data_IF_285766364843
#
_entry.id   IF_285766364843
#
_cell.length_a   1.000
_cell.length_b   1.000
_cell.length_c   1.000
_cell.angle_alpha   90.00
_cell.angle_beta   90.00
_cell.angle_gamma   90.00
#
_symmetry.space_group_name_H-M   'P 1'
#
loop_
_entity.id
_entity.type
_entity.pdbx_description
1 polymer ?
#
# COMPACT_ATOMS: atom_id res chain seq x y z
N UNK A 1 -2.00 -11.40 -18.09
CA UNK A 1 -2.87 -11.02 -16.93
C UNK A 1 -4.26 -11.99 -16.88
N UNK A 2 -4.63 -12.76 -15.68
CA UNK A 2 -5.55 -13.48 -15.77
C UNK A 2 -7.33 -12.71 -15.20
N UNK A 3 -7.40 -11.49 -14.93
CA UNK A 3 -8.62 -10.37 -14.85
C UNK A 3 -8.44 -9.82 -16.12
N UNK A 4 -9.79 -9.62 -16.31
CA UNK A 4 -10.26 -8.44 -17.48
C UNK A 4 -9.19 -7.27 -17.53
N UNK A 5 -9.02 -7.23 -16.48
CA UNK A 5 -8.48 -5.54 -16.24
C UNK A 5 -7.04 -6.03 -16.19
N UNK A 6 -6.00 -4.80 -16.29
CA UNK A 6 -4.60 -4.93 -16.02
C UNK A 6 -4.01 -3.90 -15.28
N UNK A 7 -3.00 -4.33 -14.98
CA UNK A 7 -2.18 -3.25 -13.57
C UNK A 7 -2.16 -3.56 -12.22
N UNK A 8 -3.08 -4.46 -12.21
CA UNK A 8 -3.30 -5.29 -10.46
C UNK A 8 -3.50 -4.27 -9.55
N UNK A 9 -2.81 -4.15 -8.41
CA UNK A 9 -2.45 -3.49 -7.18
C UNK A 9 -1.42 -2.32 -7.31
N UNK A 10 -0.47 -2.52 -8.39
CA UNK A 10 0.08 -1.10 -8.85
C UNK A 10 -0.65 0.06 -8.96
N UNK A 11 -1.88 -0.36 -9.86
CA UNK A 11 -2.64 0.57 -11.21
C UNK A 11 -3.53 1.36 -9.64
N UNK A 12 -3.72 0.71 -8.53
CA UNK A 12 -4.59 1.27 -7.35
C UNK A 12 -3.95 1.30 -6.91
N UNK A 13 -3.09 1.62 -6.49
CA UNK A 13 -1.47 2.21 -5.16
C UNK A 13 -1.89 3.76 -5.72
N UNK A 14 -0.51 4.67 -5.06
CA UNK A 14 -0.31 5.62 -5.11
C UNK A 14 1.13 5.37 -6.37
N UNK A 15 1.16 4.48 -6.79
CA UNK A 15 2.29 4.15 -7.79
C UNK A 15 3.36 5.10 -7.27
N UNK A 16 4.17 5.00 -6.25
CA UNK A 16 5.14 5.38 -5.84
C UNK A 16 5.98 4.33 -5.99
N UNK A 17 7.33 4.30 -6.44
CA UNK A 17 8.46 3.80 -6.25
C UNK A 17 9.62 4.53 -5.04
N UNK A 18 10.44 4.04 -4.78
CA UNK A 18 11.46 4.12 -3.81
C UNK A 18 12.60 4.06 -4.28
N UNK A 19 13.49 5.20 -5.01
CA UNK A 19 14.87 4.77 -5.35
C UNK A 19 15.45 5.70 -5.03
N UNK A 20 17.16 5.29 -4.01
CA UNK A 20 17.50 6.67 -3.42
C UNK A 20 18.83 6.62 -4.72
N UNK A 21 19.69 7.31 -4.29
CA UNK A 21 20.12 7.96 -5.57
C UNK A 21 19.91 8.76 -6.64
N UNK A 22 18.69 8.58 -7.15
CA UNK A 22 17.89 8.81 -8.07
C UNK A 22 18.41 10.54 -9.42
N UNK A 23 18.92 10.66 -10.32
CA UNK A 23 19.07 11.54 -10.92
C UNK A 23 18.28 13.15 -10.53
N UNK A 24 16.99 12.93 -10.27
CA UNK A 24 16.44 13.96 -9.32
C UNK A 24 16.32 15.06 -8.38
N UNK A 25 16.96 13.94 -7.28
CA UNK A 25 17.43 14.07 -6.35
C UNK A 25 18.96 15.49 -6.24
N UNK A 26 19.48 14.96 -7.44
CA UNK A 26 20.57 16.15 -7.87
C UNK A 26 20.71 17.33 -8.58
N UNK A 27 19.65 17.14 -9.05
CA UNK A 27 19.01 18.43 -10.01
C UNK A 27 18.13 19.27 -8.58
N UNK A 28 17.69 18.88 -8.07
CA UNK A 28 16.88 19.23 -6.74
C UNK A 28 18.24 19.61 -5.77
N UNK A 29 19.65 19.20 -5.37
CA UNK A 29 20.47 19.45 -4.61
C UNK A 29 19.90 18.85 -3.13
N UNK A 30 18.68 17.83 -3.06
CA UNK A 30 18.84 16.82 -2.53
C UNK A 30 20.54 16.18 -2.15
N UNK A 31 19.88 15.69 -0.52
CA UNK A 31 21.49 15.28 -0.54
C UNK A 31 21.07 13.68 0.17
N UNK A 32 21.74 12.17 -1.21
CA UNK A 32 21.93 11.44 -1.04
C UNK A 32 23.31 10.42 -1.32
N UNK A 33 23.43 9.56 -0.51
CA UNK A 33 24.33 8.75 -1.41
C UNK A 33 24.43 7.04 -1.45
N UNK A 34 25.13 6.39 -1.81
CA UNK A 34 25.06 4.94 -2.06
C UNK A 34 25.40 4.22 -0.37
N UNK A 35 26.21 4.90 0.29
CA UNK A 35 26.30 4.07 1.84
C UNK A 35 25.47 4.51 2.23
N UNK A 36 24.78 6.01 2.32
CA UNK A 36 23.61 5.87 3.09
C UNK A 36 22.29 5.55 2.75
N UNK A 37 21.82 5.24 1.50
CA UNK A 37 20.67 4.33 1.49
C UNK A 37 21.16 2.49 1.62
N UNK A 38 22.38 2.17 1.52
CA UNK A 38 22.61 0.93 2.25
C UNK A 38 22.95 0.71 3.82
N UNK A 39 22.91 2.05 4.33
CA UNK A 39 23.05 1.49 5.79
C UNK A 39 21.73 1.73 6.04
N UNK A 40 20.72 2.71 5.68
CA UNK A 40 19.38 2.72 5.53
C UNK A 40 18.41 1.30 5.48
N UNK A 41 18.83 0.65 4.58
CA UNK A 41 18.21 -0.90 4.18
C UNK A 41 18.88 -1.84 4.93
N UNK A 42 19.84 -1.85 5.17
CA UNK A 42 20.58 -3.32 6.39
C UNK A 42 19.75 -2.88 7.88
N UNK A 43 20.09 -1.66 8.47
CA UNK A 43 19.06 -1.22 9.44
C UNK A 43 17.54 -1.92 9.77
N UNK A 44 17.06 -1.80 8.38
CA UNK A 44 15.72 -2.56 8.32
C UNK A 44 15.58 -3.81 8.06
N UNK A 45 16.52 -4.28 7.89
CA UNK A 45 16.81 -5.76 7.06
C UNK A 45 16.45 -6.65 8.16
N UNK A 46 17.21 -6.73 9.21
CA UNK A 46 17.16 -7.35 10.80
C UNK A 46 17.98 -8.58 9.85
N UNK A 47 18.95 -8.55 9.18
CA UNK A 47 19.80 -9.91 8.66
C UNK A 47 18.99 -11.04 8.19
N UNK A 48 17.75 -10.40 7.56
CA UNK A 48 16.81 -11.32 6.30
C UNK A 48 16.75 -10.63 5.18
N UNK A 49 17.72 -9.72 4.62
CA UNK A 49 17.52 -9.48 3.37
C UNK A 49 19.39 -9.81 3.08
N UNK A 50 19.29 -10.02 1.49
CA UNK A 50 20.88 -10.58 1.07
C UNK A 50 21.83 -9.75 0.53
N UNK A 51 22.56 -9.22 1.28
CA UNK A 51 22.96 -7.88 0.77
C UNK A 51 23.55 -7.72 -0.72
N UNK A 52 24.11 -8.63 -1.51
CA UNK A 52 24.04 -8.59 -2.95
C UNK A 52 23.17 -8.04 -3.81
N UNK A 53 21.54 -8.51 -3.01
CA UNK A 53 20.28 -7.81 -3.89
C UNK A 53 20.12 -6.38 -3.46
N UNK A 54 20.51 -6.33 -1.94
CA UNK A 54 20.50 -4.50 -1.78
C UNK A 54 21.44 -3.92 -2.48
N UNK A 55 22.13 -4.49 -2.66
CA UNK A 55 23.33 -3.18 -3.54
C UNK A 55 23.15 -3.17 -4.59
N UNK A 56 22.73 -4.65 -5.75
CA UNK A 56 21.95 -4.43 -6.88
C UNK A 56 20.82 -3.13 -7.39
N UNK A 57 20.56 -3.51 -5.80
CA UNK A 57 18.72 -2.48 -5.93
C UNK A 57 19.40 -1.27 -5.91
N UNK A 58 20.06 -0.67 -4.84
CA UNK A 58 21.19 0.64 -4.47
C UNK A 58 21.36 1.02 -6.10
N UNK A 59 22.43 0.12 -6.85
CA UNK A 59 23.34 0.46 -7.69
C UNK A 59 22.64 0.96 -9.01
N UNK A 60 21.54 -0.34 -8.96
CA UNK A 60 20.93 0.03 -10.44
C UNK A 60 19.74 0.62 -10.80
N UNK A 61 19.02 1.11 -9.49
CA UNK A 61 17.45 1.36 -9.79
C UNK A 61 17.93 2.85 -9.84
N UNK A 62 18.91 3.70 -9.98
CA UNK A 62 18.92 4.41 -10.92
C UNK A 62 19.02 4.82 -12.27
N UNK A 63 19.87 3.51 -12.23
CA UNK A 63 20.09 3.97 -14.12
C UNK A 63 18.85 2.93 -14.82
N UNK A 64 17.78 2.55 -13.85
CA UNK A 64 17.10 1.91 -14.27
C UNK A 64 15.59 3.16 -15.00
N UNK A 65 15.78 4.47 -13.66
CA UNK A 65 14.69 5.32 -13.59
C UNK A 65 15.09 5.94 -15.31
N UNK A 66 16.43 6.24 -15.03
CA UNK A 66 17.21 7.18 -16.17
C UNK A 66 17.21 6.44 -17.65
N UNK A 67 16.65 4.69 -17.65
CA UNK A 67 16.86 4.15 -18.87
C UNK A 67 14.98 4.45 -19.67
N UNK A 68 14.19 4.19 -17.99
CA UNK A 68 12.50 4.15 -18.68
C UNK A 68 12.35 5.70 -19.28
N UNK A 69 12.66 6.90 -18.56
CA UNK A 69 12.58 8.03 -18.99
C UNK A 69 13.15 8.52 -20.22
N UNK A 70 14.47 7.89 -20.75
CA UNK A 70 14.84 8.01 -21.98
C UNK A 70 14.20 7.03 -22.88
N UNK A 71 13.92 5.70 -22.80
CA UNK A 71 13.34 4.75 -23.33
C UNK A 71 11.72 4.30 -23.56
N UNK A 72 11.13 4.73 -22.74
CA UNK A 72 9.89 4.60 -22.79
C UNK A 72 8.93 5.93 -22.38
N UNK A 73 7.56 6.08 -22.55
CA UNK A 73 6.57 7.01 -21.78
C UNK A 73 6.37 7.08 -20.15
N UNK A 74 7.49 6.64 -19.76
CA UNK A 74 7.39 6.48 -18.34
C UNK A 74 8.37 7.87 -17.75
N UNK A 75 7.61 8.66 -17.21
CA UNK A 75 8.50 9.85 -16.57
C UNK A 75 8.34 9.71 -15.13
N UNK A 76 9.27 10.57 -14.33
CA UNK A 76 8.93 10.29 -12.71
C UNK A 76 9.42 11.96 -12.42
N UNK A 77 8.46 12.42 -11.45
CA UNK A 77 9.00 13.62 -10.50
C UNK A 77 8.93 13.00 -8.82
N UNK A 78 9.55 13.62 -8.42
CA UNK A 78 10.26 13.73 -6.88
C UNK A 78 8.78 13.99 -5.88
N UNK A 79 8.04 13.42 -5.12
CA UNK A 79 7.33 13.31 -4.26
C UNK A 79 8.13 14.01 -3.30
N UNK A 80 8.23 15.47 -3.22
CA UNK A 80 8.47 17.08 -2.42
C UNK A 80 8.19 16.64 -0.50
N UNK A 81 8.86 16.37 0.09
CA UNK A 81 8.93 16.58 1.49
C UNK A 81 8.14 14.90 1.71
N UNK A 82 8.72 14.24 1.11
CA UNK A 82 8.03 12.80 1.60
C UNK A 82 8.95 11.71 2.55
N UNK A 83 9.72 12.03 3.41
CA UNK A 83 10.97 11.15 3.86
C UNK A 83 10.61 9.57 4.17
N UNK A 84 11.73 8.86 4.33
CA UNK A 84 11.58 7.40 4.25
C UNK A 84 10.72 7.09 5.58
N UNK A 85 10.15 5.59 5.62
CA UNK A 85 9.54 4.94 6.79
C UNK A 85 9.79 5.43 7.77
N UNK A 86 10.83 5.04 7.85
CA UNK A 86 11.84 5.23 9.14
C UNK A 86 12.95 6.25 9.29
N UNK A 87 12.74 7.37 8.93
CA UNK A 87 13.83 8.46 8.58
C UNK A 87 14.56 8.66 9.49
N UNK A 88 14.41 8.29 11.10
CA UNK A 88 14.87 8.35 12.27
C UNK A 88 16.71 7.09 12.10
N UNK A 89 16.06 6.28 11.33
CA UNK A 89 17.10 4.89 11.48
C UNK A 89 18.64 5.65 10.47
N UNK A 90 19.62 4.94 11.05
CA UNK A 90 20.95 4.88 10.05
C UNK A 90 21.00 5.50 8.94
N UNK A 91 20.76 6.10 8.10
CA UNK A 91 21.02 6.77 6.74
C UNK A 91 19.47 6.94 6.07
N UNK A 92 18.53 6.89 6.92
CA UNK A 92 17.31 7.17 6.66
C UNK A 92 16.86 8.95 6.55
N UNK A 93 16.53 9.10 5.27
CA UNK A 93 16.22 10.24 4.59
C UNK A 93 14.84 11.37 5.47
N UNK A 94 15.13 12.43 6.25
CA UNK A 94 14.12 12.98 6.61
C UNK A 94 13.57 14.14 5.53
N UNK A 95 13.78 14.68 5.09
CA UNK A 95 13.56 15.56 3.63
C UNK A 95 13.43 14.88 2.45
N UNK A 96 12.83 14.20 2.03
CA UNK A 96 12.42 13.14 0.69
C UNK A 96 13.31 13.07 -0.57
N UNK A 97 13.19 12.76 -1.60
CA UNK A 97 13.47 12.44 -2.94
C UNK A 97 13.75 11.63 -3.29
N UNK A 98 13.86 10.24 -2.31
CA UNK A 98 13.76 8.75 -3.06
C UNK A 98 12.95 8.06 -3.08
N UNK A 99 11.48 8.90 -3.31
CA UNK A 99 9.89 8.57 -3.41
C UNK A 99 10.27 9.47 -4.28
N UNK A 100 9.69 8.82 -5.88
CA UNK A 100 9.15 9.15 -7.19
C UNK A 100 7.56 8.34 -7.33
N UNK A 101 6.83 9.60 -8.17
CA UNK A 101 6.20 9.85 -8.72
C UNK A 101 5.73 9.61 -10.06
N UNK A 102 5.09 9.41 -10.89
CA UNK A 102 4.35 9.72 -12.32
C UNK A 102 4.14 10.77 -12.26
N UNK A 103 3.67 11.46 -12.78
CA UNK A 103 2.69 13.02 -13.69
C UNK A 103 1.84 12.60 -13.95
N UNK A 104 0.69 13.54 -13.92
CA UNK A 104 -0.47 13.34 -14.71
C UNK A 104 -0.52 12.94 -16.27
N UNK A 105 -0.97 11.62 -16.30
CA UNK A 105 -1.00 11.00 -17.87
C UNK A 105 -2.58 11.27 -18.29
N UNK A 106 -2.71 11.40 -19.95
CA UNK A 106 -3.94 11.77 -20.77
C UNK A 106 -4.08 10.13 -21.25
N UNK A 107 -5.54 9.38 -20.24
CA UNK A 107 -5.50 8.55 -20.96
C UNK A 107 -6.32 7.77 -22.32
N UNK A 108 -7.10 8.82 -22.63
CA UNK A 108 -7.23 9.03 -23.97
C UNK A 108 -6.52 8.30 -24.96
N UNK A 109 -5.14 8.95 -24.64
CA UNK A 109 -3.36 8.45 -25.19
C UNK A 109 -3.72 6.39 -25.56
N UNK A 110 -5.06 6.00 -24.50
CA UNK A 110 -4.51 4.04 -24.67
C UNK A 110 -5.42 3.49 -25.59
N UNK A 111 -6.30 4.61 -26.05
CA UNK A 111 -7.13 3.65 -27.13
C UNK A 111 -8.39 2.89 -26.22
N UNK A 112 -9.02 1.51 -26.52
CA UNK A 112 -9.62 0.98 -25.55
C UNK A 112 -8.98 0.25 -24.28
N UNK A 113 -7.74 0.39 -24.21
CA UNK A 113 -7.12 0.01 -22.78
C UNK A 113 -7.19 0.83 -21.88
N UNK A 114 -7.88 2.07 -21.91
CA UNK A 114 -8.29 3.26 -21.11
C UNK A 114 -9.16 2.64 -19.91
N UNK A 115 -10.21 1.63 -20.30
CA UNK A 115 -11.34 1.17 -19.43
C UNK A 115 -10.97 0.01 -18.87
N UNK A 116 -9.36 -0.41 -19.45
CA UNK A 116 -9.27 -1.89 -19.03
C UNK A 116 -8.17 -1.63 -17.88
N UNK A 117 -8.12 -0.69 -17.12
CA UNK A 117 -6.82 -0.43 -15.97
C UNK A 117 -7.37 -0.61 -14.74
N UNK A 118 -7.06 -1.68 -13.79
CA UNK A 118 -7.82 -1.48 -12.47
C UNK A 118 -7.65 -0.20 -11.17
N UNK A 119 -8.71 -0.02 -10.89
CA UNK A 119 -9.39 1.22 -10.35
C UNK A 119 -9.32 1.28 -8.66
N UNK A 120 -8.56 2.12 -8.15
CA UNK A 120 -8.50 2.32 -6.76
C UNK A 120 -9.95 2.38 -5.88
N UNK A 121 -10.29 1.72 -4.77
CA UNK A 121 -11.40 2.14 -4.45
C UNK A 121 -11.11 3.18 -3.47
N UNK A 122 -10.45 3.52 -3.40
CA UNK A 122 -9.93 4.54 -2.24
C UNK A 122 -9.29 5.96 -2.63
N UNK A 123 -8.46 6.03 -3.54
CA UNK A 123 -8.20 6.84 -3.92
C UNK A 123 -8.59 7.34 -5.63
N UNK A 124 -8.37 8.84 -5.43
CA UNK A 124 -8.87 9.55 -6.41
C UNK A 124 -8.08 9.48 -7.74
N UNK A 125 -8.41 8.50 -9.28
CA UNK A 125 -7.29 8.73 -10.31
C UNK A 125 -6.86 10.15 -10.39
N UNK A 126 -7.67 11.19 -10.32
CA UNK A 126 -7.42 12.56 -10.81
C UNK A 126 -6.10 13.64 -9.80
N UNK A 127 -5.98 12.74 -8.63
CA UNK A 127 -5.03 12.93 -7.73
C UNK A 127 -3.34 12.48 -8.11
N UNK A 128 -2.20 13.09 -7.70
CA UNK A 128 -0.84 13.27 -7.66
C UNK A 128 -0.61 12.54 -5.98
N UNK A 129 0.27 12.08 -5.89
CA UNK A 129 1.04 11.65 -4.37
C UNK A 129 1.07 12.88 -3.59
N UNK A 130 2.07 14.19 -4.49
CA UNK A 130 2.45 15.70 -4.06
C UNK A 130 1.00 16.22 -3.43
N UNK A 131 0.04 15.85 -3.96
CA UNK A 131 -1.56 17.01 -3.88
C UNK A 131 -2.44 15.68 -2.76
N UNK A 132 -1.57 14.83 -2.29
CA UNK A 132 -2.18 14.23 -0.53
C UNK A 132 -1.93 14.30 0.43
N UNK A 133 -2.07 13.98 1.53
CA UNK A 133 -1.42 14.10 3.30
C UNK A 133 -0.20 13.36 3.05
N UNK A 134 -0.72 11.88 2.73
CA UNK A 134 0.57 11.03 2.21
C UNK A 134 1.60 11.94 1.70
N UNK A 135 1.69 12.53 0.93
CA UNK A 135 2.80 12.99 0.07
C UNK A 135 3.03 14.64 0.31
N UNK A 136 2.32 15.07 1.76
CA UNK A 136 2.49 16.02 2.22
C UNK A 136 2.01 17.01 1.92
N UNK A 137 0.96 17.07 0.85
CA UNK A 137 0.12 18.18 0.18
C UNK A 137 -1.04 18.59 1.61
N UNK A 138 -1.31 19.80 1.31
CA UNK A 138 -2.43 20.26 1.45
C UNK A 138 -4.08 19.26 2.04
N UNK A 139 -4.43 19.07 3.20
CA UNK A 139 -5.67 18.77 3.41
C UNK A 139 -6.52 18.69 2.56
N UNK A 140 -7.14 19.86 1.83
CA UNK A 140 -7.86 20.12 0.74
C UNK A 140 -6.76 19.77 -0.28
N UNK A 141 -6.62 18.67 -1.48
CA UNK A 141 -5.61 18.59 -2.21
C UNK A 141 -5.82 19.42 -3.36
N UNK A 142 -6.13 18.66 -4.60
CA UNK A 142 -6.40 19.90 -5.27
C UNK A 142 -7.81 20.41 -4.86
N UNK A 143 -8.28 21.52 -5.99
CA UNK A 143 -9.23 21.93 -5.94
C UNK A 143 -10.54 21.41 -6.76
N UNK A 144 -12.04 21.13 -6.45
CA UNK A 144 -13.27 20.70 -7.32
C UNK A 144 -12.76 20.31 -8.26
N UNK A 145 -12.68 22.24 -8.91
CA UNK A 145 -12.54 22.33 -10.06
C UNK A 145 -11.52 21.45 -10.85
N UNK A 146 -10.33 21.59 -10.39
CA UNK A 146 -9.27 21.08 -11.07
C UNK A 146 -9.38 19.67 -11.04
N UNK A 147 -9.62 18.67 -10.39
CA UNK A 147 -10.13 17.44 -10.10
C UNK A 147 -11.14 17.21 -11.43
N UNK A 148 -11.94 17.55 -10.93
CA UNK A 148 -13.49 18.02 -12.49
C UNK A 148 -12.29 18.17 -13.87
N UNK A 149 -11.94 19.21 -13.93
CA UNK A 149 -11.51 19.30 -15.35
C UNK A 149 -10.30 18.12 -15.64
N UNK A 150 -9.43 17.72 -15.15
CA UNK A 150 -8.76 16.34 -14.91
C UNK A 150 -10.08 15.39 -15.33
N UNK A 151 -10.98 15.38 -14.39
CA UNK A 151 -11.64 13.99 -15.11
C UNK A 151 -12.28 14.54 -16.31
N UNK A 152 -12.55 15.71 -16.98
CA UNK A 152 -12.89 15.54 -18.12
C UNK A 152 -12.17 15.72 -19.25
N UNK A 153 -11.03 15.67 -18.90
CA UNK A 153 -9.76 15.28 -19.83
C UNK A 153 -9.27 14.11 -19.74
N UNK A 154 -9.87 13.31 -18.84
CA UNK A 154 -9.34 12.07 -18.83
C UNK A 154 -8.25 11.82 -18.15
N UNK A 155 -7.38 12.41 -17.29
CA UNK A 155 -6.04 13.22 -17.28
C UNK A 155 -5.99 11.94 -15.73
N UNK A 156 -5.03 10.88 -15.02
CA UNK A 156 -5.23 10.34 -14.17
C UNK A 156 -3.51 10.12 -13.57
N UNK A 157 -3.60 10.24 -12.35
CA UNK A 157 -2.37 10.70 -11.55
C UNK A 157 -2.36 8.70 -10.85
N UNK A 158 -1.33 9.05 -9.83
CA UNK A 158 -0.74 7.86 -8.50
C UNK A 158 -0.41 6.24 -9.20
N UNK A 159 -0.88 5.39 -8.84
CA UNK A 159 -0.94 4.33 -9.95
C UNK A 159 -1.31 3.82 -11.30
N UNK A 160 -2.11 4.99 -11.70
CA UNK A 160 -3.22 4.89 -12.95
C UNK A 160 -2.44 5.56 -13.93
N UNK A 161 -1.04 6.56 -13.64
CA UNK A 161 -0.66 7.02 -14.56
C UNK A 161 0.93 6.15 -14.49
N UNK A 162 1.26 5.51 -13.44
CA UNK A 162 2.51 5.01 -14.00
C UNK A 162 2.04 3.73 -14.92
N UNK A 163 0.89 3.09 -14.52
CA UNK A 163 0.64 1.70 -15.14
C UNK A 163 0.29 1.80 -16.89
N UNK A 164 -0.49 3.51 -16.90
CA UNK A 164 -1.15 3.96 -18.00
C UNK A 164 0.11 4.63 -19.14
N UNK A 165 1.28 4.47 -18.72
CA UNK A 165 3.07 5.07 -19.22
C UNK A 165 3.21 3.59 -19.99
N UNK A 166 3.08 2.90 -18.98
CA UNK A 166 3.51 1.38 -19.24
C UNK A 166 2.84 1.06 -20.33
N UNK A 167 1.82 0.82 -20.48
CA UNK A 167 1.01 0.28 -21.59
C UNK A 167 1.02 0.74 -22.27
N UNK A 168 0.94 2.26 -22.61
CA UNK A 168 1.64 2.83 -23.88
C UNK A 168 2.71 2.56 -24.36
N UNK A 169 3.55 2.86 -23.43
CA UNK A 169 5.35 1.68 -24.09
C UNK A 169 4.65 0.59 -24.68
N UNK A 170 3.97 0.32 -24.31
CA UNK A 170 3.83 -1.41 -24.64
C UNK A 170 2.94 -1.42 -25.78
N UNK A 171 2.53 -0.80 -26.23
CA UNK A 171 1.63 -0.79 -27.19
C UNK A 171 2.09 -0.06 -28.16
N UNK A 172 2.97 0.80 -28.21
CA UNK A 172 3.82 1.45 -29.25
C UNK A 172 5.20 0.76 -29.56
N UNK A 173 5.60 -0.08 -28.59
CA UNK A 173 6.61 -1.58 -29.38
C UNK A 173 5.61 -2.58 -29.64
N UNK A 174 4.27 -2.49 -29.98
CA UNK A 174 3.59 -3.63 -30.16
C UNK A 174 3.74 -5.21 -29.70
N UNK A 175 3.79 -4.46 -28.09
CA UNK A 175 3.90 -5.88 -27.34
C UNK A 175 2.19 -6.14 -27.11
N UNK A 176 2.56 -7.73 -27.34
CA UNK A 176 1.15 -8.30 -26.97
C UNK A 176 0.54 -8.08 -25.91
N UNK A 177 -0.60 -8.06 -25.15
CA UNK A 177 -1.09 -7.70 -24.14
C UNK A 177 -2.42 -8.56 -24.10
N UNK A 178 -2.60 -10.22 -23.35
CA UNK A 178 -3.33 -10.55 -23.25
C UNK A 178 -4.15 -10.69 -21.86
N UNK A 179 -5.24 -10.63 -21.87
CA UNK A 179 -6.28 -10.22 -20.59
C UNK A 179 -6.73 -11.84 -20.65
N UNK A 180 -7.79 -12.17 -19.29
CA UNK A 180 -8.22 -13.74 -18.91
C UNK A 180 -7.06 -14.96 -19.57
N UNK A 181 -5.97 -14.57 -19.11
CA UNK A 181 -5.15 -15.83 -19.21
C UNK A 181 -4.70 -15.76 -17.34
N UNK A 182 -4.44 -16.93 -17.21
CA UNK A 182 -4.63 -17.34 -16.46
C UNK A 182 -3.25 -18.70 -16.24
N UNK A 183 -2.09 -17.72 -16.24
CA UNK A 183 -0.86 -18.85 -16.16
C UNK A 183 -1.35 -20.01 -14.89
N UNK A 184 -0.98 -21.29 -15.36
CA UNK A 184 -0.97 -22.28 -14.24
C UNK A 184 0.15 -23.11 -13.88
N UNK A 185 1.25 -23.40 -14.94
CA UNK A 185 2.16 -24.46 -15.07
C UNK A 185 3.07 -24.26 -15.96
N UNK A 186 4.73 -24.09 -15.16
CA UNK A 186 5.91 -23.93 -16.30
C UNK A 186 5.89 -25.32 -16.63
N UNK A 187 6.01 -25.31 -18.09
CA UNK A 187 6.54 -26.86 -18.94
C UNK A 187 7.71 -26.94 -18.76
N UNK A 188 8.32 -27.63 -18.19
CA UNK A 188 9.37 -28.03 -18.06
C UNK A 188 10.28 -29.33 -18.55
N UNK A 189 11.12 -29.50 -19.58
CA UNK A 189 11.41 -30.86 -19.70
C UNK A 189 12.71 -30.90 -19.69
N UNK A 190 13.34 -32.02 -19.00
CA UNK A 190 15.09 -32.13 -18.79
C UNK A 190 15.75 -31.26 -18.41
N UNK A 191 14.96 -30.21 -17.35
CA UNK A 191 15.60 -29.03 -16.64
C UNK A 191 15.38 -28.01 -17.60
N UNK A 192 14.93 -28.26 -18.56
CA UNK A 192 14.34 -26.35 -19.63
C UNK A 192 13.36 -26.46 -19.69
N UNK A 193 12.95 -24.65 -19.46
CA UNK A 193 11.89 -23.98 -19.80
C UNK A 193 11.33 -24.37 -20.91
N UNK A 194 10.28 -24.71 -21.36
CA UNK A 194 9.70 -25.04 -22.96
C UNK A 194 8.53 -24.26 -23.40
N UNK A 195 7.81 -23.74 -21.93
CA UNK A 195 6.58 -22.92 -22.34
C UNK A 195 5.75 -22.50 -21.12
N UNK A 196 4.55 -21.77 -21.03
CA UNK A 196 4.19 -21.78 -19.61
C UNK A 196 2.43 -22.23 -20.33
N UNK A 197 1.56 -23.30 -19.56
CA UNK A 197 0.47 -23.24 -19.71
C UNK A 197 -0.43 -21.96 -19.33
N UNK A 198 -1.68 -22.21 -20.15
CA UNK A 198 -2.50 -21.34 -19.44
C UNK A 198 -4.02 -21.40 -19.61
N UNK A 199 -4.60 -20.97 -18.73
CA UNK A 199 -6.30 -21.33 -18.59
C UNK A 199 -6.70 -20.09 -19.26
N UNK A 200 -7.74 -20.15 -20.14
CA UNK A 200 -7.82 -19.18 -21.27
C UNK A 200 -9.85 -19.73 -21.07
N UNK A 201 -10.39 -18.74 -21.39
CA UNK A 201 -12.03 -18.36 -21.98
C UNK A 201 -12.32 -19.74 -22.67
N UNK A 202 -11.24 -20.00 -24.26
CA UNK A 202 -11.46 -20.90 -25.14
C UNK A 202 -10.96 -22.30 -24.81
N UNK A 203 -10.07 -22.20 -23.53
CA UNK A 203 -9.91 -23.56 -22.74
C UNK A 203 -8.29 -23.65 -22.47
N UNK A 204 -7.51 -25.14 -22.72
CA UNK A 204 -6.03 -24.77 -21.98
C UNK A 204 -5.44 -24.35 -23.36
N UNK A 205 -4.42 -23.21 -23.22
CA UNK A 205 -3.35 -22.66 -24.19
C UNK A 205 -1.78 -23.03 -23.72
N UNK A 206 -0.87 -23.72 -24.40
CA UNK A 206 0.35 -23.65 -24.36
C UNK A 206 1.21 -22.36 -25.06
N UNK A 207 1.93 -21.54 -24.39
CA UNK A 207 2.92 -20.34 -25.09
C UNK A 207 4.12 -21.25 -24.73
N UNK A 208 4.78 -21.37 -25.86
CA UNK A 208 6.49 -22.29 -26.23
C UNK A 208 7.13 -20.81 -25.85
N UNK A 209 7.80 -21.22 -24.85
CA UNK A 209 9.23 -19.81 -24.69
C UNK A 209 10.42 -20.67 -23.96
N UNK A 210 11.41 -20.16 -24.01
CA UNK A 210 12.86 -20.92 -23.04
C UNK A 210 13.09 -19.25 -21.90
N UNK A 211 12.42 -18.58 -21.43
CA UNK A 211 12.41 -17.47 -20.98
C UNK A 211 11.34 -17.37 -19.88
N UNK A 212 10.98 -16.68 -18.96
CA UNK A 212 9.91 -16.51 -18.20
C UNK A 212 10.18 -15.25 -17.28
N UNK A 213 9.55 -14.70 -17.10
CA UNK A 213 9.14 -13.03 -16.08
C UNK A 213 8.25 -13.12 -15.18
N UNK A 214 7.97 -14.05 -13.70
CA UNK A 214 7.00 -13.89 -13.07
C UNK A 214 7.09 -13.07 -12.37
N UNK A 215 5.67 -11.93 -12.35
CA UNK A 215 5.87 -10.94 -12.05
C UNK A 215 4.00 -10.67 -11.86
N UNK A 216 3.38 -11.73 -11.07
CA UNK A 216 1.93 -12.10 -11.31
C UNK A 216 1.34 -11.61 -9.52
N UNK A 217 1.98 -10.60 -9.40
CA UNK A 217 1.43 -10.24 -7.56
C UNK A 217 2.09 -11.28 -6.78
N UNK A 218 0.94 -10.65 -5.44
CA UNK A 218 0.86 -11.67 -4.11
C UNK A 218 0.24 -12.55 -3.68
N UNK A 219 -0.12 -12.82 -2.41
CA UNK A 219 -0.95 -14.11 -2.26
C UNK A 219 -2.11 -14.08 -1.25
N UNK A 220 -2.24 -12.63 -0.79
CA UNK A 220 -2.83 -12.27 0.06
C UNK A 220 -4.47 -13.12 -0.29
N UNK A 221 -5.03 -12.84 -1.46
CA UNK A 221 -6.25 -13.14 -1.57
C UNK A 221 -6.69 -14.95 -1.57
N UNK A 222 -5.27 -15.58 -1.33
CA UNK A 222 -5.49 -16.91 -1.01
C UNK A 222 -5.33 -17.62 0.26
N UNK A 223 -6.26 -17.64 0.95
CA UNK A 223 -6.26 -18.39 2.35
C UNK A 223 -5.50 -19.31 2.71
N UNK A 224 -5.23 -20.37 1.82
CA UNK A 224 -4.42 -21.29 2.28
C UNK A 224 -3.28 -21.24 2.66
N UNK A 225 -2.55 -20.49 1.51
CA UNK A 225 -0.87 -19.77 1.26
C UNK A 225 -0.76 -18.57 2.54
N UNK A 226 -1.57 -17.83 2.91
CA UNK A 226 -1.92 -17.02 3.64
C UNK A 226 -1.73 -17.63 5.37
N UNK A 227 -2.42 -18.57 5.86
CA UNK A 227 -2.55 -18.79 6.50
C UNK A 227 -1.27 -19.93 6.86
N UNK A 228 -0.56 -20.50 5.97
CA UNK A 228 0.59 -21.86 6.09
C UNK A 228 1.58 -21.07 6.06
N UNK A 229 1.52 -19.43 5.62
CA UNK A 229 3.23 -18.40 5.46
C UNK A 229 2.94 -17.36 6.24
N UNK A 230 2.24 -16.40 6.58
CA UNK A 230 1.94 -15.47 6.68
C UNK A 230 1.89 -15.29 8.35
N UNK A 231 2.74 -14.63 9.23
CA UNK A 231 2.55 -14.05 10.33
C UNK A 231 1.29 -13.21 11.04
N UNK A 232 0.59 -13.89 12.18
CA UNK A 232 -0.78 -13.74 12.64
C UNK A 232 -1.76 -13.25 11.41
N UNK A 233 -2.97 -12.91 11.96
CA UNK A 233 -4.29 -12.62 11.01
C UNK A 233 -4.14 -12.02 9.44
N UNK A 234 -4.63 -11.74 9.04
CA UNK A 234 -4.13 -11.59 7.63
C UNK A 234 -5.89 -11.79 7.23
N UNK A 235 -7.01 -10.91 7.46
CA UNK A 235 -8.25 -10.69 7.48
C UNK A 235 -9.47 -10.34 6.04
N UNK A 236 -8.54 -8.81 5.80
CA UNK A 236 -8.75 -7.66 4.64
C UNK A 236 -8.18 -7.68 4.17
N UNK A 237 -7.16 -7.79 2.84
CA UNK A 237 -6.60 -7.87 1.82
C UNK A 237 -7.65 -6.16 1.03
N UNK A 238 -6.45 -5.68 0.79
CA UNK A 238 -6.98 -4.23 0.01
C UNK A 238 -6.42 -4.42 -1.35
N UNK A 239 -5.58 -5.28 -1.67
CA UNK A 239 -5.13 -5.44 -3.08
C UNK A 239 -5.96 -6.05 -3.78
N UNK A 240 -5.66 -6.41 -5.30
CA UNK A 240 -7.04 -6.32 -5.95
C UNK A 240 -6.98 -8.52 -6.09
N UNK A 241 -8.23 -8.65 -5.86
CA UNK A 241 -8.52 -10.14 -5.57
C UNK A 241 -8.06 -11.37 -6.49
N UNK A 242 -7.15 -10.56 -7.24
CA UNK A 242 -6.17 -11.63 -8.50
C UNK A 242 -5.35 -12.48 -7.69
N UNK A 243 -4.59 -11.37 -6.63
CA UNK A 243 -3.31 -12.01 -6.41
C UNK A 243 -3.97 -13.44 -4.88
N UNK A 244 -3.84 -14.11 -6.09
CA UNK A 244 -3.43 -15.35 -5.57
C UNK A 244 -2.28 -16.64 -5.46
N UNK A 245 -1.82 -16.36 -5.55
CA UNK A 245 -0.08 -16.68 -5.67
C UNK A 245 -0.25 -17.99 -6.56
N UNK A 246 -0.49 -17.09 -8.05
CA UNK A 246 -0.28 -18.49 -8.96
C UNK A 246 1.18 -18.62 -9.28
N UNK A 247 1.99 -17.53 -9.63
CA UNK A 247 3.65 -17.59 -10.03
C UNK A 247 3.88 -18.45 -8.26
N UNK A 248 3.91 -17.71 -7.64
CA UNK A 248 4.29 -18.34 -6.43
C UNK A 248 4.37 -20.14 -6.45
N UNK A 249 3.01 -20.13 -6.56
CA UNK A 249 2.90 -21.68 -6.83
C UNK A 249 3.71 -22.77 -7.90
N UNK A 250 3.81 -21.68 -9.52
CA UNK A 250 4.48 -21.94 -10.02
C UNK A 250 6.23 -22.07 -9.65
N UNK A 251 6.07 -21.11 -9.35
CA UNK A 251 7.97 -21.06 -8.80
C UNK A 251 8.52 -22.63 -7.92
N UNK A 252 7.56 -22.45 -6.79
CA UNK A 252 7.78 -23.43 -6.01
C UNK A 252 7.61 -24.90 -6.97
N UNK A 253 6.86 -25.17 -8.09
CA UNK A 253 6.56 -26.65 -8.41
C UNK A 253 8.35 -26.58 -9.10
N UNK A 254 8.73 -25.60 -9.46
CA UNK A 254 9.87 -25.48 -10.32
C UNK A 254 10.92 -25.38 -9.58
N UNK A 255 10.98 -25.90 -8.36
CA UNK A 255 12.02 -26.11 -7.07
C UNK A 255 12.65 -24.63 -6.80
N UNK A 256 12.11 -23.98 -6.86
CA UNK A 256 12.64 -22.21 -6.23
C UNK A 256 12.64 -22.60 -4.87
N UNK A 257 13.57 -21.69 -4.14
CA UNK A 257 13.45 -21.48 -2.84
C UNK A 257 13.15 -20.53 -2.98
N UNK A 258 12.03 -20.19 -1.36
CA UNK A 258 11.26 -19.26 -0.54
C UNK A 258 11.87 -18.68 0.54
N UNK A 259 11.51 -17.61 0.41
CA UNK A 259 12.74 -16.54 1.55
C UNK A 259 11.52 -15.62 1.94
N UNK A 260 11.77 -14.94 3.36
CA UNK A 260 10.54 -13.80 4.11
C UNK A 260 9.02 -13.97 3.80
N UNK A 261 8.85 -15.32 3.66
CA UNK A 261 7.10 -15.84 3.51
C UNK A 261 6.22 -15.32 4.87
N UNK A 262 7.12 -15.03 5.95
CA UNK A 262 6.06 -14.27 6.96
C UNK A 262 5.83 -12.93 6.84
N UNK A 263 6.19 -12.23 6.15
CA UNK A 263 5.92 -10.65 6.13
C UNK A 263 4.86 -10.48 4.78
N UNK A 264 4.20 -9.49 4.97
CA UNK A 264 3.30 -8.94 4.19
C UNK A 264 3.37 -7.19 3.87
N UNK A 265 2.55 -6.73 3.22
CA UNK A 265 3.06 -4.88 3.41
C UNK A 265 1.82 -4.56 4.13
N UNK A 266 1.79 -4.79 5.36
CA UNK A 266 0.87 -4.43 6.56
C UNK A 266 0.49 -3.25 6.20
N UNK A 267 -1.06 -3.06 6.80
CA UNK A 267 -1.83 -1.71 6.59
C UNK A 267 -3.14 -1.98 7.52
N UNK A 268 -3.15 -1.14 8.99
CA UNK A 268 -4.29 -1.06 9.38
C UNK A 268 -5.98 -0.58 8.66
N UNK A 269 -6.48 -1.65 8.35
CA UNK A 269 -8.02 -0.87 7.87
C UNK A 269 -9.42 -1.25 9.04
N UNK A 270 -10.48 -0.38 8.76
CA UNK A 270 -11.84 -0.44 8.78
C UNK A 270 -12.43 -0.95 8.21
N UNK A 271 -13.70 -1.99 8.38
CA UNK A 271 -14.35 -2.19 7.45
C UNK A 271 -16.25 -1.19 7.34
N UNK A 272 -16.32 -0.96 5.78
CA UNK A 272 -16.72 0.45 5.75
C UNK A 272 -18.31 -0.06 4.94
N UNK A 273 -19.11 0.44 4.69
CA UNK A 273 -20.55 -0.07 4.19
C UNK A 273 -19.95 1.43 2.79
N UNK A 274 -19.68 0.47 1.81
CA UNK A 274 -19.96 2.03 0.50
C UNK A 274 -21.41 2.13 -0.11
N UNK A 275 -21.66 2.95 -0.64
CA UNK A 275 -22.70 3.56 -1.24
C UNK A 275 -23.82 2.58 -2.23
N UNK A 276 -22.92 1.13 -2.43
CA UNK A 276 -23.66 0.23 -3.43
C UNK A 276 -23.81 -0.75 -2.34
N UNK A 277 -24.01 -0.59 -0.61
CA UNK A 277 -24.27 -1.30 0.54
C UNK A 277 -23.37 -2.63 0.47
N UNK A 278 -21.93 -2.88 -0.30
CA UNK A 278 -21.50 -3.60 0.23
C UNK A 278 -20.42 -3.56 1.29
N UNK A 279 -19.91 -4.21 2.00
CA UNK A 279 -19.00 -3.86 3.03
C UNK A 279 -17.35 -4.10 2.33
N UNK A 280 -16.76 -3.14 2.64
CA UNK A 280 -15.58 -3.00 2.31
C UNK A 280 -14.23 -2.32 2.87
N UNK A 281 -13.08 -3.83 2.79
CA UNK A 281 -12.12 -2.85 3.42
C UNK A 281 -11.53 -1.35 3.16
N UNK A 282 -10.97 -0.33 4.80
CA UNK A 282 -10.76 1.26 3.84
C UNK A 282 -9.69 1.09 5.03
N UNK A 283 -8.39 1.90 3.92
CA UNK A 283 -7.01 2.33 4.46
C UNK A 283 -7.40 3.13 5.88
N UNK A 284 -6.79 3.39 7.08
CA UNK A 284 -6.99 4.38 7.95
C UNK A 284 -5.73 5.24 7.66
N UNK A 285 -5.10 4.71 6.92
CA UNK A 285 -3.13 5.24 7.02
C UNK A 285 -3.02 7.25 7.19
N UNK A 286 -4.17 7.69 6.61
CA UNK A 286 -4.29 9.52 7.14
C UNK A 286 -5.37 9.62 8.13
N UNK A 287 -6.56 8.70 8.25
CA UNK A 287 -7.52 8.93 9.41
C UNK A 287 -6.46 8.87 10.54
N UNK A 288 -5.64 7.65 11.53
CA UNK A 288 -5.41 7.60 12.14
C UNK A 288 -3.85 8.64 12.87
N UNK A 289 -3.87 9.32 11.81
CA UNK A 289 -2.33 9.88 12.01
C UNK A 289 -2.61 11.75 12.18
N UNK A 290 -3.84 11.81 12.38
CA UNK A 290 -4.70 13.05 12.72
C UNK A 290 -4.71 13.56 14.31
N UNK A 291 -4.76 14.72 14.69
CA UNK A 291 -4.85 15.36 15.98
C UNK A 291 -6.33 14.27 16.52
N UNK A 292 -6.51 14.15 17.77
CA UNK A 292 -8.25 13.82 18.68
C UNK A 292 -8.54 12.32 17.83
N UNK A 293 -7.18 11.81 17.32
CA UNK A 293 -7.65 10.25 17.61
C UNK A 293 -6.35 9.35 18.46
N UNK A 294 -7.11 8.17 18.87
CA UNK A 294 -5.89 7.03 19.53
C UNK A 294 -6.35 5.78 19.05
N UNK A 295 -5.66 4.43 19.20
CA UNK A 295 -5.87 3.33 18.60
C UNK A 295 -5.37 2.45 20.25
N UNK A 296 -6.77 1.85 20.45
CA UNK A 296 -6.69 1.41 21.73
C UNK A 296 -7.11 -0.23 21.77
N UNK A 297 -6.36 -0.80 22.32
CA UNK A 297 -6.65 -2.51 22.03
C UNK A 297 -7.92 -2.93 23.10
N UNK A 298 -8.38 -3.94 23.78
CA UNK A 298 -9.35 -5.03 24.44
C UNK A 298 -9.14 -4.45 25.82
N UNK A 299 -8.35 -4.02 26.16
CA UNK A 299 -7.58 -3.05 27.67
C UNK A 299 -8.15 -1.89 28.01
N UNK A 300 -8.10 -1.54 26.73
CA UNK A 300 -8.71 0.15 26.66
C UNK A 300 -7.07 0.76 26.54
N UNK A 301 -5.88 0.39 26.31
CA UNK A 301 -4.67 0.84 26.64
C UNK A 301 -4.13 1.24 24.88
N UNK A 302 -3.28 2.09 24.86
CA UNK A 302 -2.68 2.48 23.20
C UNK A 302 -1.63 1.15 23.61
N UNK A 303 -1.52 1.53 22.01
CA UNK A 303 -0.46 0.10 21.56
C UNK A 303 0.36 0.40 20.77
N UNK A 304 0.91 1.35 20.23
CA UNK A 304 1.51 1.96 19.26
C UNK A 304 1.69 3.59 19.08
N UNK A 305 2.38 4.10 18.50
CA UNK A 305 1.97 5.51 18.31
C UNK A 305 1.49 5.16 16.81
N UNK A 306 0.66 6.07 17.20
CA UNK A 306 -0.39 6.27 15.30
C UNK A 306 0.03 7.24 14.13
N UNK A 307 0.82 7.91 14.72
CA UNK A 307 2.31 8.62 13.52
C UNK A 307 2.67 7.97 12.90
N UNK A 308 3.05 6.32 13.20
CA UNK A 308 4.36 5.35 12.55
C UNK A 308 3.87 5.02 11.30
N UNK A 309 4.53 4.64 10.25
CA UNK A 309 4.21 4.00 9.40
C UNK A 309 3.44 2.50 9.37
N UNK A 310 2.42 2.81 8.56
CA UNK A 310 1.37 1.59 8.22
C UNK A 310 2.11 0.25 8.39
N UNK A 311 2.83 0.01 8.02
CA UNK A 311 3.37 -1.26 7.65
C UNK A 311 4.07 -1.60 9.12
N UNK A 312 4.67 -0.88 9.73
CA UNK A 312 4.77 -1.06 11.14
C UNK A 312 4.00 -1.85 12.25
N UNK A 313 2.69 -1.04 11.90
CA UNK A 313 1.36 -1.51 12.47
C UNK A 313 1.33 -3.30 12.54
N UNK A 314 1.64 -3.88 11.67
CA UNK A 314 1.85 -5.64 11.44
C UNK A 314 2.42 -6.07 12.87
N UNK A 315 3.77 -5.35 13.18
CA UNK A 315 3.77 -6.12 13.98
C UNK A 315 3.32 -5.81 15.34
N UNK A 316 3.00 -4.33 15.52
CA UNK A 316 2.13 -4.22 16.86
C UNK A 316 0.63 -4.77 17.08
N UNK A 317 0.02 -5.02 16.04
CA UNK A 317 -1.14 -5.93 16.07
C UNK A 317 -0.71 -7.44 15.90
N UNK A 318 0.01 -7.84 15.67
CA UNK A 318 0.69 -9.45 16.33
C UNK A 318 1.31 -9.88 17.33
N UNK A 319 1.11 -8.88 18.44
CA UNK A 319 1.70 -9.05 19.52
C UNK A 319 1.09 -10.39 19.93
N UNK A 320 1.71 -11.38 20.56
CA UNK A 320 0.88 -12.67 21.07
C UNK A 320 0.97 -12.78 22.38
N UNK A 321 0.27 -12.60 23.19
CA UNK A 321 0.28 -12.85 24.75
C UNK A 321 0.64 -14.67 25.02
N UNK A 322 1.64 -14.50 25.98
CA UNK A 322 2.76 -16.02 26.19
C UNK A 322 1.34 -16.61 27.32
N UNK A 323 0.88 -15.98 27.78
CA UNK A 323 -0.35 -16.34 28.91
C UNK A 323 -1.18 -16.89 28.52
N UNK A 324 -2.18 -16.01 27.68
CA UNK A 324 -3.26 -16.65 26.60
C UNK A 324 -3.28 -17.16 25.53
N UNK A 325 -2.32 -16.75 24.83
CA UNK A 325 -2.50 -17.54 23.92
C UNK A 325 -3.43 -16.70 22.87
N UNK A 326 -3.88 -15.29 23.14
CA UNK A 326 -4.42 -14.39 22.19
C UNK A 326 -3.53 -13.16 21.56
N UNK A 327 -3.96 -12.40 20.22
CA UNK A 327 -3.10 -11.51 20.11
C UNK A 327 -3.68 -10.57 21.06
N UNK A 328 -2.56 -9.77 22.07
CA UNK A 328 -3.53 -8.63 22.74
C UNK A 328 -3.87 -7.32 22.05
N UNK A 329 -3.87 -7.22 20.86
CA UNK A 329 -4.38 -5.90 20.44
C UNK A 329 -5.06 -6.10 19.05
N UNK A 330 -5.89 -7.54 19.17
CA UNK A 330 -7.15 -7.60 18.32
C UNK A 330 -7.78 -8.31 19.08
N UNK A 331 -9.17 -7.67 18.90
CA UNK A 331 -9.17 -6.74 18.05
C UNK A 331 -8.92 -5.52 18.67
N UNK A 332 -8.90 -4.18 17.65
CA UNK A 332 -8.18 -2.70 18.18
C UNK A 332 -9.45 -1.77 17.71
N UNK A 333 -9.50 -0.95 18.32
CA UNK A 333 -9.88 0.33 18.07
C UNK A 333 -10.31 1.55 17.58
N UNK A 334 -10.30 2.50 17.03
CA UNK A 334 -10.24 3.56 17.09
C UNK A 334 -10.67 4.99 17.22
N UNK A 335 -10.23 5.80 18.50
CA UNK A 335 -11.36 6.34 19.37
C UNK A 335 -10.95 7.76 18.50
N UNK A 336 -12.07 8.67 18.54
CA UNK A 336 -12.06 9.85 18.33
C UNK A 336 -13.51 10.59 18.87
N UNK A 337 -13.67 11.84 18.63
CA UNK A 337 -14.36 13.08 19.10
C UNK A 337 -14.93 13.69 17.91
N UNK A 338 -16.45 13.78 18.30
CA UNK A 338 -16.81 14.50 17.47
C UNK A 338 -16.14 15.65 16.39
N UNK A 339 -15.38 16.89 16.77
CA UNK A 339 -14.06 17.54 16.46
C UNK A 339 -13.24 17.15 15.62
N UNK A 340 -13.22 15.91 15.41
CA UNK A 340 -12.24 14.70 14.39
C UNK A 340 -13.24 14.81 13.30
N UNK A 341 -14.60 14.32 13.46
CA UNK A 341 -15.21 14.44 12.78
C UNK A 341 -15.37 15.33 11.59
N UNK A 342 -15.98 16.65 12.57
CA UNK A 342 -15.90 18.01 11.85
C UNK A 342 -14.80 18.72 11.22
N UNK A 343 -13.22 18.32 11.58
CA UNK A 343 -12.44 18.80 10.84
C UNK A 343 -11.51 17.68 10.05
N UNK A 344 -11.79 16.49 10.27
CA UNK A 344 -11.27 15.50 8.89
C UNK A 344 -11.96 14.81 8.24
N UNK A 345 -13.03 14.31 9.00
CA UNK A 345 -13.67 12.75 8.30
C UNK A 345 -13.33 11.80 8.88
N UNK A 346 -14.26 10.61 8.34
CA UNK A 346 -13.65 9.44 8.36
C UNK A 346 -13.95 8.76 7.27
N UNK A 347 -12.87 8.31 6.65
CA UNK A 347 -13.48 7.60 5.16
C UNK A 347 -14.28 8.62 4.41
N UNK A 348 -15.48 8.22 4.08
CA UNK A 348 -16.14 9.25 3.18
C UNK A 348 -17.47 10.27 4.01
N UNK A 349 -17.51 9.97 5.44
CA UNK A 349 -17.86 10.15 6.28
C UNK A 349 -17.74 12.05 6.92
N UNK A 350 -17.99 12.83 6.99
CA UNK A 350 -17.70 14.14 7.45
C UNK A 350 -18.68 14.76 8.39
N UNK A 351 -19.25 13.72 9.43
CA UNK A 351 -19.83 14.04 11.00
C UNK A 351 -20.64 14.90 10.72
N UNK A 352 -21.96 14.92 9.44
CA UNK A 352 -22.79 15.52 9.19
C UNK A 352 -23.99 14.40 9.23
N UNK A 353 -25.40 14.77 9.54
CA UNK A 353 -26.52 13.21 8.89
C UNK A 353 -26.13 12.32 10.11
N UNK A 354 -26.62 11.39 9.29
CA UNK A 354 -26.81 9.92 10.05
C UNK A 354 -25.92 9.38 10.40
N UNK A 355 -25.33 8.70 11.54
CA UNK A 355 -24.12 8.12 11.59
C UNK A 355 -24.24 6.83 11.20
N UNK A 356 -23.59 6.30 10.06
CA UNK A 356 -23.38 5.29 9.18
C UNK A 356 -23.25 4.50 10.53
N UNK A 357 -23.74 2.68 10.10
CA UNK A 357 -24.26 1.56 11.01
C UNK A 357 -22.55 1.20 10.86
N UNK A 358 -21.71 1.44 10.32
CA UNK A 358 -20.26 1.41 10.77
C UNK A 358 -19.68 1.60 11.93
N UNK A 359 -20.11 2.71 12.17
CA UNK A 359 -19.57 3.66 13.23
C UNK A 359 -20.18 3.21 14.31
N UNK A 360 -19.80 3.35 15.06
CA UNK A 360 -20.30 3.71 16.81
C UNK A 360 -19.93 4.46 17.63
N UNK A 361 -20.99 5.31 18.04
CA UNK A 361 -20.61 6.15 19.08
C UNK A 361 -21.53 6.37 20.09
N UNK A 362 -20.95 6.77 21.19
CA UNK A 362 -21.87 6.75 22.52
C UNK A 362 -21.91 8.43 23.55
N UNK A 363 -22.26 8.85 24.41
CA UNK A 363 -22.52 10.01 25.19
C UNK A 363 -21.30 10.20 25.85
N UNK A 364 -20.66 8.72 26.18
CA UNK A 364 -19.72 9.02 27.22
C UNK A 364 -18.48 7.46 26.82
N UNK A 365 -17.14 7.50 27.43
CA UNK A 365 -16.95 6.43 27.24
C UNK A 365 -16.62 5.57 27.90
N UNK A 366 -17.28 5.41 29.18
CA UNK A 366 -18.05 4.03 29.51
C UNK A 366 -19.03 3.18 28.66
N UNK A 367 -19.75 4.24 28.06
CA UNK A 367 -20.89 3.83 27.34
C UNK A 367 -20.39 3.20 25.56
N UNK A 368 -19.58 3.89 25.60
CA UNK A 368 -18.82 3.55 24.53
C UNK A 368 -18.06 2.26 24.23
N UNK A 369 -17.08 2.10 26.04
CA UNK A 369 -16.25 0.70 25.92
C UNK A 369 -17.32 -0.33 25.85
N UNK A 370 -18.63 -0.34 26.54
CA UNK A 370 -19.51 -1.41 26.63
C UNK A 370 -20.02 -1.70 25.14
N UNK A 371 -20.09 -0.39 24.52
CA UNK A 371 -20.60 -0.92 23.13
C UNK A 371 -19.66 -1.69 22.29
N UNK A 372 -18.64 -1.24 22.58
CA UNK A 372 -17.32 -1.80 21.60
C UNK A 372 -16.37 -3.05 22.26
N UNK A 373 -16.67 -3.53 23.27
CA UNK A 373 -16.16 -4.76 23.93
C UNK A 373 -14.77 -4.18 24.38
N UNK A 374 -14.36 -3.42 25.28
CA UNK A 374 -13.57 -3.29 25.67
C UNK A 374 -13.25 -2.70 27.25
N UNK A 375 -12.29 -2.57 28.29
CA UNK A 375 -12.28 -2.03 29.26
C UNK A 375 -12.15 -0.84 29.31
N UNK A 376 -13.71 -0.41 29.80
CA UNK A 376 -13.92 0.76 30.42
C UNK A 376 -13.05 1.74 31.24
N UNK A 377 -12.32 1.03 32.22
CA UNK A 377 -11.90 1.90 33.33
C UNK A 377 -10.47 2.23 32.07
N UNK A 378 -10.01 1.25 31.88
CA UNK A 378 -8.34 1.31 31.04
C UNK A 378 -8.68 2.41 29.98
N UNK A 379 -9.96 2.29 29.59
CA UNK A 379 -10.18 3.44 28.34
C UNK A 379 -10.18 4.93 28.96
N UNK A 380 -10.92 5.28 29.78
CA UNK A 380 -11.04 6.33 30.72
C UNK A 380 -9.32 6.52 31.17
N UNK A 381 -8.58 6.25 31.60
CA UNK A 381 -7.37 6.07 31.91
C UNK A 381 -6.19 6.53 30.99
N UNK A 382 -6.23 5.79 29.65
CA UNK A 382 -5.78 6.25 28.37
C UNK A 382 -6.15 7.86 28.14
N UNK A 383 -7.30 8.05 27.38
CA UNK A 383 -7.62 9.22 27.49
C UNK A 383 -7.52 10.10 28.22
N UNK A 384 -7.88 10.00 29.65
CA UNK A 384 -7.11 10.92 30.75
C UNK A 384 -5.63 11.41 30.36
N UNK A 385 -5.01 10.19 30.09
CA UNK A 385 -3.45 10.02 30.56
C UNK A 385 -3.14 11.00 28.71
N UNK A 386 -3.70 10.91 27.80
CA UNK A 386 -3.14 11.50 26.47
C UNK A 386 -3.63 12.61 26.38
N UNK A 387 -5.13 13.19 27.10
CA UNK A 387 -5.58 14.42 26.91
C UNK A 387 -4.19 15.53 27.83
N UNK A 388 -3.97 14.88 29.03
CA UNK A 388 -2.57 15.31 29.89
C UNK A 388 -1.24 15.63 29.38
N UNK A 389 -0.83 14.70 28.05
CA UNK A 389 -0.05 14.58 27.35
C UNK A 389 0.12 15.49 25.95
N UNK A 390 -0.97 15.47 25.56
CA UNK A 390 -1.51 16.69 24.51
C UNK A 390 -1.48 18.07 24.81
N UNK A 391 -1.55 18.45 25.96
CA UNK A 391 -1.64 20.00 26.47
C UNK A 391 -0.24 20.04 26.48
N UNK A 392 0.83 19.04 26.81
CA UNK A 392 2.14 19.68 27.04
C UNK A 392 3.27 19.54 25.64
N UNK A 393 2.33 18.70 24.21
CA UNK A 393 2.71 18.35 23.26
C UNK A 393 3.90 17.40 23.21
N UNK A 394 3.66 16.54 24.36
CA UNK A 394 4.37 15.46 25.10
C UNK A 394 3.82 13.99 24.19
N UNK A 395 4.02 12.99 23.96
CA UNK A 395 3.87 11.95 23.70
C UNK A 395 4.22 10.25 24.58
N UNK A 396 4.47 10.76 25.64
CA UNK A 396 5.08 9.59 26.79
C UNK A 396 4.77 8.49 26.78
N UNK A 397 4.02 7.93 25.99
CA UNK A 397 3.87 6.65 25.76
C UNK A 397 5.08 5.97 24.42
N UNK A 398 5.21 6.70 23.61
CA UNK A 398 5.91 6.16 22.35
C UNK A 398 7.04 7.26 22.00
#
# INVERSE_FOLDING_TARGET
>A
EKATVIGGTSAMSGGMIWIPGNHHMKNKLLNDSREMALEYLGSLSHGRMRTDLLEAYVDVGPTMVQWFENNSEVVFEIVENFPDYHPENPGGNQTGGRSLECPLFPFDELGEWANRISQSRQMSPFLLMNETTLGRGPLDTAPKEVLKLRSEKNLRGCGQALIGRLVKSCLDRQIVIETEHQADELIIEQNNLRGVRFNTPSGIRDVKTQSVIIATGGFEWNKNLVNNFVRGPLQRPVSIETNTGDGLKMAMRAGAALGNMQEAWWVPVIDITNDEGATIPWMVNRERVNPRCIMVNKSGKRFANEAANYNAFGAAFHQLDPGTFEYQNIPAWMIFDQEYLVRFGLCRFRGEGQIPDWLTSASTLAELADLIGCDGVGLEETVECWNAQAADLDDGDF
#
